data_IF_817940511166
#
_entry.id   IF_817940511166
#
_cell.length_a   1.000
_cell.length_b   1.000
_cell.length_c   1.000
_cell.angle_alpha   90.00
_cell.angle_beta   90.00
_cell.angle_gamma   90.00
#
_symmetry.space_group_name_H-M   'P 1'
#
loop_
_entity.id
_entity.type
_entity.pdbx_description
1 polymer ?
#
# COMPACT_ATOMS: atom_id res chain seq x y z
N UNK A 1 38.23 -13.33 -56.26
CA UNK A 1 37.56 -13.92 -55.50
C UNK A 1 37.48 -13.97 -54.15
N UNK A 2 38.50 -14.30 -53.38
CA UNK A 2 38.54 -14.50 -52.03
C UNK A 2 38.21 -12.87 -51.11
N UNK A 3 38.86 -11.70 -51.98
CA UNK A 3 38.51 -10.18 -51.47
C UNK A 3 36.88 -10.17 -51.38
N UNK A 4 36.11 -10.48 -52.71
CA UNK A 4 34.75 -10.11 -52.70
C UNK A 4 34.16 -11.02 -52.08
N UNK A 5 34.78 -12.08 -51.34
CA UNK A 5 34.09 -13.16 -50.54
C UNK A 5 33.89 -12.47 -49.15
N UNK A 6 35.13 -11.93 -48.88
CA UNK A 6 35.38 -10.98 -47.41
C UNK A 6 34.35 -9.98 -47.64
N UNK A 7 34.41 -8.82 -48.83
CA UNK A 7 33.85 -7.63 -48.68
C UNK A 7 31.74 -8.21 -48.60
N UNK A 8 31.63 -9.23 -49.18
CA UNK A 8 30.08 -9.73 -49.08
C UNK A 8 29.92 -10.33 -47.86
N UNK A 9 29.97 -10.79 -46.85
CA UNK A 9 30.45 -11.21 -45.41
C UNK A 9 30.21 -10.21 -44.82
N UNK A 10 31.19 -8.94 -45.22
CA UNK A 10 31.08 -7.17 -44.16
C UNK A 10 29.33 -6.85 -44.67
N UNK A 11 29.42 -6.54 -45.74
CA UNK A 11 28.07 -6.05 -46.31
C UNK A 11 26.98 -7.28 -45.54
N UNK A 12 26.82 -8.14 -45.30
CA UNK A 12 26.01 -9.12 -44.58
C UNK A 12 25.71 -9.03 -43.00
N UNK A 13 27.11 -8.63 -42.23
CA UNK A 13 26.96 -8.65 -41.18
C UNK A 13 26.47 -7.21 -41.00
N UNK A 14 26.62 -6.13 -41.71
CA UNK A 14 26.18 -4.59 -41.40
C UNK A 14 24.21 -5.08 -41.69
N UNK A 15 24.23 -5.85 -42.60
CA UNK A 15 22.93 -5.41 -42.88
C UNK A 15 21.88 -6.53 -41.16
N UNK A 16 22.73 -7.68 -41.19
CA UNK A 16 22.08 -8.54 -39.88
C UNK A 16 21.87 -7.38 -38.27
N UNK A 17 22.99 -6.78 -38.31
CA UNK A 17 22.78 -5.86 -37.01
C UNK A 17 21.48 -4.79 -37.48
N UNK A 18 21.70 -4.05 -38.88
CA UNK A 18 20.39 -3.19 -38.67
C UNK A 18 19.02 -3.87 -38.20
N UNK A 19 18.94 -4.93 -39.30
CA UNK A 19 17.77 -6.18 -38.89
C UNK A 19 17.67 -6.61 -37.73
N UNK A 20 18.86 -6.69 -36.90
CA UNK A 20 18.13 -7.07 -35.21
C UNK A 20 18.34 -5.31 -34.31
N UNK A 21 18.72 -4.86 -34.68
CA UNK A 21 18.55 -3.21 -34.22
C UNK A 21 16.90 -2.84 -34.35
N UNK A 22 16.43 -3.26 -35.49
CA UNK A 22 15.08 -2.90 -35.65
C UNK A 22 13.74 -3.96 -35.32
N UNK A 23 14.37 -5.42 -34.98
CA UNK A 23 13.66 -6.24 -34.33
C UNK A 23 13.21 -5.86 -32.68
N UNK A 24 14.69 -5.45 -31.80
CA UNK A 24 14.75 -4.66 -30.87
C UNK A 24 13.91 -3.83 -30.34
N UNK A 25 14.15 -2.96 -31.08
CA UNK A 25 12.79 -1.51 -31.40
C UNK A 25 12.05 -2.29 -31.52
N UNK A 26 11.29 -3.04 -32.00
CA UNK A 26 9.88 -3.92 -32.36
C UNK A 26 9.17 -4.27 -31.11
N UNK A 27 10.23 -5.27 -30.95
CA UNK A 27 9.94 -5.73 -29.15
C UNK A 27 9.93 -4.47 -27.85
N UNK A 28 10.28 -3.56 -28.10
CA UNK A 28 10.46 -2.62 -27.00
C UNK A 28 9.41 -1.38 -27.32
N UNK A 29 8.86 -1.80 -28.27
CA UNK A 29 7.75 -0.95 -28.65
C UNK A 29 6.49 -1.63 -28.61
N UNK A 30 6.60 -3.45 -28.49
CA UNK A 30 5.39 -4.12 -27.99
C UNK A 30 5.26 -4.23 -27.24
N UNK A 31 6.15 -4.34 -26.32
CA UNK A 31 6.00 -4.76 -24.46
C UNK A 31 5.69 -3.16 -24.16
N UNK A 32 6.12 -2.22 -24.45
CA UNK A 32 5.30 -0.45 -23.96
C UNK A 32 4.33 -0.59 -24.46
N UNK A 33 3.87 -1.25 -25.52
CA UNK A 33 2.27 -1.21 -25.67
C UNK A 33 1.05 -2.13 -25.49
N UNK A 34 1.93 -3.26 -24.50
CA UNK A 34 1.32 -4.51 -23.71
C UNK A 34 1.15 -3.83 -22.91
N UNK A 35 2.25 -3.46 -22.03
CA UNK A 35 2.46 -2.06 -20.70
C UNK A 35 1.04 -1.32 -20.58
N UNK A 36 1.36 -0.51 -21.68
CA UNK A 36 0.21 0.48 -21.81
C UNK A 36 -1.08 0.32 -22.15
N UNK A 37 -1.69 -1.02 -22.48
CA UNK A 37 -2.59 -1.48 -22.74
C UNK A 37 -3.10 -2.33 -21.30
N UNK A 38 -2.70 -2.73 -20.26
CA UNK A 38 -2.66 -3.72 -19.64
C UNK A 38 -2.36 -2.40 -18.33
N UNK A 39 -2.10 -1.37 -18.33
CA UNK A 39 -2.51 -0.43 -17.30
C UNK A 39 -4.00 -0.03 -17.61
N UNK A 40 -4.40 0.58 -19.03
CA UNK A 40 -5.73 0.93 -19.19
C UNK A 40 -6.28 0.44 -18.94
N UNK A 41 -6.53 -1.00 -19.18
CA UNK A 41 -7.21 -1.85 -18.53
C UNK A 41 -7.48 -1.99 -16.84
N UNK A 42 -5.92 -2.22 -16.11
CA UNK A 42 -6.22 -2.14 -14.80
C UNK A 42 -7.26 -0.41 -14.52
N UNK A 43 -6.42 0.78 -14.86
CA UNK A 43 -7.25 2.15 -14.57
C UNK A 43 -8.75 1.43 -14.85
N UNK A 44 -9.32 1.23 -15.95
CA UNK A 44 -10.45 0.84 -16.41
C UNK A 44 -11.35 0.09 -15.36
N UNK A 45 -10.83 -1.21 -15.10
CA UNK A 45 -11.19 -2.19 -13.98
C UNK A 45 -11.55 -1.59 -12.38
N UNK A 46 -10.12 -1.09 -12.23
CA UNK A 46 -10.19 -0.23 -10.86
C UNK A 46 -10.92 1.45 -10.87
N UNK A 47 -11.81 1.79 -11.73
CA UNK A 47 -12.45 3.03 -11.86
C UNK A 47 -13.31 3.59 -11.28
N UNK A 48 -13.10 2.76 -9.90
CA UNK A 48 -14.22 3.01 -8.63
C UNK A 48 -13.31 3.61 -7.91
N UNK A 49 -11.49 3.47 -7.68
CA UNK A 49 -10.93 3.90 -6.86
C UNK A 49 -9.93 4.71 -7.18
N UNK A 50 -9.99 5.91 -7.84
CA UNK A 50 -9.44 6.66 -8.53
C UNK A 50 -8.22 7.33 -7.49
N UNK A 51 -8.30 7.06 -6.65
CA UNK A 51 -7.24 8.02 -5.63
C UNK A 51 -6.30 6.57 -5.32
N UNK A 52 -6.81 5.38 -5.41
CA UNK A 52 -5.99 4.42 -4.75
C UNK A 52 -4.88 3.70 -6.14
N UNK A 53 -5.15 4.30 -7.98
CA UNK A 53 -4.71 3.58 -9.15
C UNK A 53 -3.42 3.90 -8.71
N UNK A 54 -2.14 3.28 -8.77
CA UNK A 54 -0.71 3.54 -8.83
C UNK A 54 0.00 3.97 -7.63
N UNK A 55 -0.85 3.61 -6.69
CA UNK A 55 -0.76 3.80 -4.86
C UNK A 55 -0.62 2.95 -4.23
N UNK A 56 -1.37 1.47 -4.42
CA UNK A 56 -1.47 0.23 -3.93
C UNK A 56 -1.47 -0.72 -5.18
N UNK A 57 -0.76 -2.37 -4.89
CA UNK A 57 -0.71 -2.28 -6.04
C UNK A 57 -1.90 -3.30 -6.10
N UNK A 58 -2.25 -3.47 -7.65
CA UNK A 58 -3.45 -3.53 -8.32
C UNK A 58 -3.91 -5.34 -7.79
N UNK A 59 -3.53 -5.90 -7.05
CA UNK A 59 -3.82 -7.21 -6.26
C UNK A 59 -4.23 -7.18 -5.01
N UNK A 60 -4.14 -6.46 -4.09
CA UNK A 60 -4.29 -5.56 -2.94
C UNK A 60 -5.99 -5.00 -3.37
N UNK A 61 -5.76 -4.22 -4.73
CA UNK A 61 -6.99 -3.35 -4.98
C UNK A 61 -8.15 -4.30 -5.85
N UNK A 62 -7.70 -5.28 -5.96
CA UNK A 62 -8.51 -6.91 -6.86
C UNK A 62 -9.10 -7.76 -5.46
N UNK A 63 -8.05 -8.08 -4.63
CA UNK A 63 -8.76 -8.43 -3.74
C UNK A 63 -9.08 -7.67 -2.80
N UNK A 64 -9.40 -6.65 -1.90
CA UNK A 64 -9.88 -5.58 -1.11
C UNK A 64 -11.10 -5.76 -1.54
N UNK A 65 -11.44 -4.92 -3.00
CA UNK A 65 -12.05 -4.44 -3.73
C UNK A 65 -13.48 -5.78 -4.17
N UNK A 66 -13.13 -7.29 -4.48
CA UNK A 66 -13.80 -7.84 -4.39
C UNK A 66 -14.59 -8.02 -2.82
N UNK A 67 -13.83 -8.36 -1.38
CA UNK A 67 -14.66 -8.49 -0.81
C UNK A 67 -15.66 -7.53 -0.02
N UNK A 68 -15.03 -5.82 -0.71
CA UNK A 68 -16.00 -5.24 0.34
C UNK A 68 -17.55 -5.45 -0.85
N UNK A 69 -17.47 -5.29 -2.48
CA UNK A 69 -18.30 -5.66 -3.01
C UNK A 69 -19.27 -6.57 -2.98
N UNK A 70 -18.41 -7.84 -2.43
CA UNK A 70 -19.51 -9.23 -2.10
C UNK A 70 -19.94 -9.24 -1.12
N UNK A 71 -19.36 -8.14 -0.37
CA UNK A 71 -20.03 -7.95 1.37
C UNK A 71 -21.50 -7.09 1.23
N UNK A 72 -20.75 -5.98 0.53
CA UNK A 72 -22.60 -5.03 0.56
C UNK A 72 -23.45 -5.76 -0.26
N UNK A 73 -23.13 -6.39 -1.57
CA UNK A 73 -24.40 -7.00 -1.93
C UNK A 73 -24.66 -8.22 -1.25
N UNK A 74 -24.27 -8.89 -0.72
CA UNK A 74 -24.88 -10.08 0.63
C UNK A 74 -25.50 -9.92 1.78
N UNK A 75 -25.21 -8.26 2.33
CA UNK A 75 -25.50 -7.61 3.76
C UNK A 75 -25.38 -6.08 3.40
N UNK A 76 -26.07 -5.49 2.72
CA UNK A 76 -26.73 -3.75 2.43
C UNK A 76 -27.34 -3.70 3.78
N UNK A 77 -26.11 -2.69 3.55
CA UNK A 77 -26.68 -1.75 5.70
C UNK A 77 -26.32 -2.48 6.65
N UNK A 78 -25.95 -3.65 6.67
CA UNK A 78 -24.94 -4.54 8.03
C UNK A 78 -24.41 -3.37 8.82
N UNK A 79 -23.62 -2.70 7.94
CA UNK A 79 -22.07 -2.14 8.45
C UNK A 79 -22.70 -0.33 8.85
N UNK A 80 -23.60 -0.20 8.78
CA UNK A 80 -24.15 1.96 8.92
C UNK A 80 -23.69 2.05 10.29
N UNK A 81 -24.01 1.02 10.85
CA UNK A 81 -23.55 1.32 12.90
C UNK A 81 -22.78 0.32 13.21
N UNK A 82 -21.55 -0.12 13.00
CA UNK A 82 -20.67 -0.84 13.44
C UNK A 82 -19.61 -1.81 13.00
N UNK A 83 -19.17 -2.49 11.99
CA UNK A 83 -18.26 -2.60 11.19
C UNK A 83 -18.00 -1.70 10.22
N UNK A 84 -16.32 -2.52 9.90
CA UNK A 84 -15.64 -2.08 8.89
C UNK A 84 -14.80 -3.36 8.49
N UNK A 85 -15.36 -4.19 7.82
CA UNK A 85 -14.80 -5.33 7.14
C UNK A 85 -13.31 -5.14 6.75
N UNK A 86 -12.92 -4.05 6.17
CA UNK A 86 -11.28 -4.05 6.01
C UNK A 86 -10.63 -3.18 7.47
N UNK A 87 -11.26 -2.88 8.27
CA UNK A 87 -10.61 -2.28 9.47
C UNK A 87 -10.66 -2.91 10.23
N UNK A 88 -11.97 -4.05 10.16
CA UNK A 88 -11.69 -5.48 11.43
C UNK A 88 -10.48 -6.44 10.75
N UNK A 89 -10.55 -6.27 9.17
CA UNK A 89 -9.37 -7.47 8.83
C UNK A 89 -7.52 -6.70 9.30
N UNK A 90 -7.92 -5.41 9.33
CA UNK A 90 -6.83 -4.35 9.85
C UNK A 90 -6.30 -4.69 11.36
N UNK A 91 -7.47 -4.37 12.05
CA UNK A 91 -7.13 -4.96 13.53
C UNK A 91 -7.02 -6.19 13.57
N UNK A 92 -7.52 -7.21 13.17
CA UNK A 92 -6.69 -8.45 13.68
C UNK A 92 -5.47 -9.04 13.31
N UNK A 93 -5.11 -8.14 11.91
CA UNK A 93 -3.36 -8.20 11.53
C UNK A 93 -3.02 -7.69 12.73
N UNK A 94 -3.09 -5.98 13.20
CA UNK A 94 -2.59 -6.15 14.28
C UNK A 94 -2.76 -6.56 15.91
N UNK A 95 -3.85 -7.26 16.04
CA UNK A 95 -3.97 -8.28 17.39
C UNK A 95 -2.79 -9.64 16.97
N UNK A 96 -3.12 -10.12 15.47
CA UNK A 96 -1.73 -11.15 15.38
C UNK A 96 -0.81 -10.87 15.78
N UNK A 97 -0.19 -9.29 15.43
CA UNK A 97 1.31 -9.62 15.26
C UNK A 97 1.63 -8.90 17.18
N UNK A 98 0.82 -8.02 17.54
CA UNK A 98 0.91 -7.39 18.36
C UNK A 98 1.07 -8.14 19.90
N UNK A 99 0.55 -9.37 19.45
CA UNK A 99 0.28 -10.52 20.76
C UNK A 99 0.96 -11.77 20.28
N UNK A 100 2.22 -11.47 19.60
CA UNK A 100 2.95 -12.78 18.74
C UNK A 100 3.96 -13.23 19.75
N UNK A 101 3.60 -13.84 20.52
CA UNK A 101 3.90 -14.63 21.68
C UNK A 101 5.45 -15.68 21.59
N UNK A 102 6.05 -15.51 20.01
CA UNK A 102 7.05 -16.08 19.64
C UNK A 102 8.31 -15.29 20.01
N UNK A 103 8.12 -13.45 20.49
CA UNK A 103 8.71 -12.18 20.63
C UNK A 103 9.30 -11.80 21.90
N UNK A 104 8.18 -12.53 23.25
CA UNK A 104 8.16 -12.16 24.60
C UNK A 104 8.53 -10.57 24.88
N UNK A 105 9.17 -9.64 24.31
CA UNK A 105 9.85 -8.59 24.40
C UNK A 105 8.29 -7.57 24.64
N UNK A 106 8.08 -7.62 25.61
CA UNK A 106 6.99 -6.94 26.04
C UNK A 106 6.79 -4.66 25.15
N UNK A 107 8.21 -4.54 24.96
CA UNK A 107 8.10 -3.32 24.21
C UNK A 107 7.90 -3.26 22.62
N UNK A 108 8.00 -4.27 22.33
CA UNK A 108 7.46 -4.58 20.56
C UNK A 108 5.86 -4.66 20.68
N UNK A 109 5.00 -5.13 21.48
CA UNK A 109 3.86 -4.55 21.64
C UNK A 109 3.16 -3.53 21.52
N UNK A 110 4.41 -2.41 22.59
CA UNK A 110 3.88 -1.26 22.46
C UNK A 110 4.20 -0.46 21.52
N UNK A 111 4.81 -0.85 20.54
CA UNK A 111 5.55 0.02 19.01
C UNK A 111 4.13 -0.15 18.13
N UNK A 112 3.74 -2.00 18.33
CA UNK A 112 2.31 -2.06 17.62
C UNK A 112 0.93 -1.43 18.03
N UNK A 113 1.11 -1.13 19.34
CA UNK A 113 -0.49 -0.59 19.78
C UNK A 113 0.21 1.27 19.08
N UNK A 114 1.05 1.60 19.55
CA UNK A 114 1.17 3.07 19.39
C UNK A 114 1.31 3.14 17.45
N UNK A 115 1.45 2.61 16.59
CA UNK A 115 1.46 2.14 15.78
C UNK A 115 -0.33 2.09 15.13
N UNK A 116 -1.29 0.82 15.85
CA UNK A 116 -2.43 1.17 15.83
C UNK A 116 -2.88 2.31 16.05
N UNK A 117 -2.68 3.11 17.04
CA UNK A 117 -3.51 4.36 17.77
C UNK A 117 -3.14 5.39 16.72
N UNK A 118 -2.35 5.97 15.79
CA UNK A 118 -1.89 6.39 14.57
C UNK A 118 -2.51 6.20 13.53
N UNK A 119 -2.72 4.72 13.16
CA UNK A 119 -3.76 3.96 12.22
C UNK A 119 -5.19 4.82 12.65
N UNK A 120 -5.80 5.18 13.66
CA UNK A 120 -6.85 5.45 14.07
C UNK A 120 -7.18 6.48 13.97
N UNK A 121 -5.96 7.51 14.51
CA UNK A 121 -5.89 9.15 14.37
C UNK A 121 -5.77 9.10 12.85
N UNK A 122 -5.19 8.66 12.06
CA UNK A 122 -4.85 8.64 10.49
C UNK A 122 -6.48 8.30 9.56
N UNK A 123 -7.23 7.66 10.26
CA UNK A 123 -8.32 7.27 9.74
C UNK A 123 -9.63 8.28 10.27
N UNK A 124 -9.69 8.80 11.25
CA UNK A 124 -10.67 10.20 11.44
C UNK A 124 -10.00 11.13 10.93
N UNK A 125 -8.87 11.78 10.51
CA UNK A 125 -8.15 12.89 9.95
C UNK A 125 -8.80 12.39 8.41
N UNK A 126 -8.36 11.19 7.46
CA UNK A 126 -9.09 10.77 6.17
C UNK A 126 -10.38 11.21 6.05
N UNK A 127 -11.55 10.76 6.75
CA UNK A 127 -12.52 10.89 6.94
C UNK A 127 -13.16 12.47 7.07
N UNK A 128 -12.45 12.97 7.96
CA UNK A 128 -12.80 14.65 8.08
C UNK A 128 -11.84 15.87 7.14
N UNK A 129 -11.03 15.65 6.76
CA UNK A 129 -10.10 16.56 6.08
C UNK A 129 -10.12 16.03 4.55
N UNK A 130 -9.87 14.80 4.19
CA UNK A 130 -10.21 14.33 2.96
C UNK A 130 -11.34 14.39 1.73
N UNK A 131 -10.79 14.27 0.64
CA UNK A 131 -11.86 13.72 0.12
C UNK A 131 -11.93 12.47 -0.97
N UNK A 132 -12.97 11.91 -0.77
CA UNK A 132 -12.66 10.48 -1.37
C UNK A 132 -13.96 9.75 -0.45
N UNK A 133 -13.85 8.27 -0.84
CA UNK A 133 -14.97 7.51 -0.31
C UNK A 133 -14.42 6.71 0.78
N UNK A 134 -15.53 6.79 2.11
CA UNK A 134 -15.00 5.70 3.48
C UNK A 134 -14.10 4.46 2.61
N UNK A 135 -14.60 3.77 1.86
CA UNK A 135 -13.88 3.27 1.49
C UNK A 135 -12.31 2.72 1.08
N UNK A 136 -11.95 4.02 -0.23
CA UNK A 136 -10.85 3.86 -0.51
C UNK A 136 -9.79 4.24 0.82
N UNK A 137 -10.44 5.14 1.74
CA UNK A 137 -9.79 4.99 3.17
C UNK A 137 -9.69 3.51 3.57
N UNK A 138 -10.65 2.91 3.55
CA UNK A 138 -10.36 1.60 4.46
C UNK A 138 -9.74 0.45 3.49
N UNK A 139 -9.35 0.56 2.07
CA UNK A 139 -8.51 0.04 1.77
C UNK A 139 -7.27 0.12 1.85
N UNK A 140 -6.97 1.51 2.07
CA UNK A 140 -5.69 2.15 2.17
C UNK A 140 -5.02 1.60 3.67
N UNK A 141 -5.48 1.86 4.18
CA UNK A 141 -5.55 1.41 5.76
C UNK A 141 -5.20 -0.34 5.94
N UNK A 142 -6.12 -1.44 5.15
CA UNK A 142 -6.02 -2.27 5.07
C UNK A 142 -4.78 -2.81 4.49
N UNK A 143 -4.44 -2.37 3.48
CA UNK A 143 -3.37 -2.56 2.66
C UNK A 143 -1.81 -2.18 3.43
N UNK A 144 -1.66 -1.34 4.02
CA UNK A 144 -0.59 -0.85 5.20
C UNK A 144 -0.74 -2.15 5.66
N UNK A 145 -1.72 -2.33 6.44
CA UNK A 145 -1.63 -3.38 7.80
C UNK A 145 -0.78 -5.08 7.40
N UNK A 146 -1.63 -5.45 5.81
CA UNK A 146 -1.15 -6.16 5.23
C UNK A 146 0.76 -6.00 5.17
N UNK A 147 0.73 -5.13 4.66
CA UNK A 147 2.17 -4.47 4.42
C UNK A 147 3.18 -4.94 5.84
N UNK A 148 2.29 -4.30 6.90
CA UNK A 148 3.11 -3.82 8.06
C UNK A 148 3.35 -5.25 8.87
N UNK A 149 2.59 -6.21 8.75
CA UNK A 149 1.98 -7.88 9.36
C UNK A 149 3.10 -8.61 8.22
N UNK A 150 3.06 -8.34 7.09
CA UNK A 150 4.49 -9.20 5.85
C UNK A 150 5.89 -8.77 6.95
N UNK A 151 5.96 -7.48 7.05
CA UNK A 151 7.27 -7.09 7.80
C UNK A 151 7.34 -7.51 9.14
N UNK A 152 6.42 -7.55 9.80
CA UNK A 152 6.33 -7.46 10.98
C UNK A 152 7.04 -9.49 11.07
N UNK A 153 6.99 -10.19 10.43
CA UNK A 153 7.54 -11.60 10.03
C UNK A 153 9.13 -11.82 10.24
N UNK A 154 9.64 -11.14 9.77
CA UNK A 154 11.34 -10.59 9.72
C UNK A 154 11.77 -10.86 11.12
N UNK A 155 10.91 -10.49 12.27
CA UNK A 155 11.34 -10.09 13.23
C UNK A 155 12.08 -11.39 14.55
N UNK A 156 11.56 -12.32 13.39
CA UNK A 156 11.90 -13.57 14.41
C UNK A 156 13.63 -13.80 14.53
N UNK A 157 13.88 -13.86 15.72
CA UNK A 157 15.61 -13.93 15.99
C UNK A 157 15.86 -12.58 16.14
N UNK A 158 15.34 -11.49 16.03
CA UNK A 158 16.06 -9.95 16.37
C UNK A 158 15.98 -9.38 17.12
N UNK A 159 16.65 -8.78 18.00
CA UNK A 159 16.72 -7.87 19.27
C UNK A 159 16.19 -7.03 19.00
N UNK A 160 15.66 -6.22 19.89
CA UNK A 160 14.50 -4.85 20.22
C UNK A 160 15.54 -4.00 19.80
N UNK A 161 16.48 -3.42 19.50
CA UNK A 161 16.92 -1.96 18.77
C UNK A 161 17.07 -2.39 17.48
N UNK A 162 17.45 -3.64 17.38
CA UNK A 162 16.86 -4.10 16.15
C UNK A 162 15.99 -3.45 15.22
N UNK A 163 14.56 -4.41 15.92
CA UNK A 163 13.41 -4.30 15.57
C UNK A 163 12.89 -2.70 15.14
N UNK A 164 13.16 -1.95 16.83
CA UNK A 164 12.90 -0.55 17.15
C UNK A 164 13.38 0.46 15.81
N UNK A 165 14.78 0.22 15.25
CA UNK A 165 14.86 0.88 13.97
C UNK A 165 14.50 0.35 12.82
N UNK A 166 14.02 -0.81 12.72
CA UNK A 166 12.59 -1.23 11.47
C UNK A 166 11.34 -0.32 11.61
N UNK A 167 10.78 -0.16 12.47
CA UNK A 167 9.64 0.99 12.46
C UNK A 167 9.91 1.97 12.52
N UNK A 168 11.47 2.47 12.33
CA UNK A 168 12.03 3.72 11.62
C UNK A 168 11.86 3.86 9.96
N UNK A 169 11.15 2.98 9.80
CA UNK A 169 11.41 2.54 8.10
C UNK A 169 10.06 1.65 7.42
N UNK A 170 10.44 2.16 6.20
CA UNK A 170 9.04 1.05 5.48
C UNK A 170 9.49 -0.58 5.79
N UNK A 171 7.96 -1.09 5.87
CA UNK A 171 6.75 -0.26 5.49
C UNK A 171 5.84 0.44 6.69
N UNK A 172 6.44 0.65 8.21
CA UNK A 172 5.92 0.87 9.32
C UNK A 172 5.77 2.50 9.10
N UNK A 173 6.64 3.37 8.63
CA UNK A 173 6.67 4.98 7.97
C UNK A 173 5.68 5.04 6.97
N UNK A 174 5.06 4.08 6.19
CA UNK A 174 4.60 4.29 4.70
C UNK A 174 3.20 4.85 5.34
N UNK A 175 2.51 4.51 6.58
CA UNK A 175 1.28 5.59 7.09
C UNK A 175 0.92 7.02 6.60
N UNK A 176 2.99 7.95 6.86
CA UNK A 176 2.59 9.21 6.16
C UNK A 176 2.45 9.41 4.92
N UNK A 177 2.68 8.45 4.22
CA UNK A 177 1.74 8.87 2.86
C UNK A 177 1.01 9.24 2.22
N UNK A 178 -0.19 8.23 3.46
CA UNK A 178 -1.63 7.84 2.62
C UNK A 178 -2.50 8.79 3.18
N UNK A 179 -2.39 9.96 3.94
CA UNK A 179 -3.24 11.18 3.51
C UNK A 179 -2.55 12.29 2.45
N UNK A 180 -1.70 11.95 1.69
CA UNK A 180 -1.21 12.29 0.47
C UNK A 180 -1.73 12.07 -1.15
N UNK A 181 -2.48 10.39 -1.15
CA UNK A 181 -3.22 10.10 -1.70
C UNK A 181 -4.40 10.45 -1.97
N UNK A 182 -5.29 11.40 -1.23
CA UNK A 182 -6.26 12.32 -1.14
C UNK A 182 -6.68 13.50 -1.73
N UNK A 183 -7.61 13.89 -2.18
CA UNK A 183 -7.86 15.45 -2.25
C UNK A 183 -7.84 16.09 -0.59
N UNK A 184 -7.52 16.88 -0.72
CA UNK A 184 -7.88 17.79 0.77
C UNK A 184 -9.39 18.44 0.62
N UNK A 185 -10.01 18.70 1.50
CA UNK A 185 -11.30 19.13 1.70
C UNK A 185 -10.91 20.90 1.88
N UNK A 186 -11.66 21.86 1.74
CA UNK A 186 -11.80 23.03 1.79
C UNK A 186 -11.58 23.52 3.34
N UNK A 187 -12.13 22.91 4.33
CA UNK A 187 -11.86 22.82 5.94
C UNK A 187 -10.49 22.35 6.43
N UNK A 188 -9.42 21.78 5.61
CA UNK A 188 -8.32 20.86 5.85
C UNK A 188 -7.63 22.10 6.92
N UNK A 189 -6.26 21.40 8.22
CA UNK A 189 -5.96 22.19 8.85
C UNK A 189 -4.80 22.57 8.10
N UNK A 190 -4.26 24.05 8.17
CA UNK A 190 -3.22 24.11 7.85
C UNK A 190 -1.92 22.99 8.40
N UNK A 191 -2.20 22.83 9.17
CA UNK A 191 -0.77 21.34 9.44
C UNK A 191 -1.47 20.57 9.20
N UNK A 192 -1.00 19.40 9.06
CA UNK A 192 -0.65 17.99 9.00
C UNK A 192 -0.88 17.22 10.44
N UNK A 193 -1.37 16.12 10.07
CA UNK A 193 -0.80 15.28 11.21
C UNK A 193 0.30 14.67 10.93
N UNK A 194 0.61 14.62 12.28
CA UNK A 194 2.50 14.38 12.06
C UNK A 194 2.70 13.01 13.35
N UNK A 195 3.28 11.56 12.47
CA UNK A 195 3.14 10.80 13.23
C UNK A 195 4.68 10.28 13.74
N UNK A 196 5.16 11.38 14.05
CA UNK A 196 7.14 11.16 14.76
C UNK A 196 6.92 11.87 16.17
N UNK A 197 7.63 11.49 16.66
CA UNK A 197 7.86 12.47 18.21
C UNK A 197 8.36 13.68 18.19
N UNK A 198 8.48 14.72 19.58
CA UNK A 198 9.67 16.06 19.11
C UNK A 198 10.87 15.72 19.09
N UNK A 199 11.75 14.62 18.88
CA UNK A 199 13.25 13.98 18.66
C UNK A 199 13.18 13.69 17.27
N UNK A 200 11.98 13.84 16.47
CA UNK A 200 11.48 13.08 15.05
C UNK A 200 11.63 11.60 15.02
N UNK A 201 11.33 10.66 15.99
CA UNK A 201 11.26 9.33 16.18
C UNK A 201 9.95 9.05 15.98
N UNK A 202 9.53 7.44 15.27
CA UNK A 202 8.63 6.77 15.02
C UNK A 202 8.47 5.67 15.75
N UNK A 203 7.04 5.34 16.22
CA UNK A 203 6.13 5.56 15.81
C UNK A 203 5.60 6.72 17.33
N UNK A 204 5.27 8.08 17.05
CA UNK A 204 4.88 8.76 18.20
C UNK A 204 3.44 7.85 18.80
N UNK A 205 3.67 8.47 20.56
CA UNK A 205 2.38 8.43 21.59
C UNK A 205 1.21 8.98 20.82
N UNK A 206 -0.10 8.46 20.73
CA UNK A 206 -1.13 8.95 20.49
C UNK A 206 -2.23 8.04 21.19
N UNK A 207 -3.30 8.96 21.62
CA UNK A 207 -4.44 8.38 21.94
C UNK A 207 -5.49 7.53 21.24
N UNK A 208 -5.61 7.53 20.11
CA UNK A 208 -6.25 6.72 19.31
C UNK A 208 -7.38 7.21 18.68
N UNK A 209 -8.30 6.92 18.15
CA UNK A 209 -9.41 7.47 17.48
C UNK A 209 -10.96 6.71 18.61
N UNK A 210 -11.82 7.30 18.82
CA UNK A 210 -13.29 6.68 19.32
C UNK A 210 -14.22 6.66 18.41
N UNK A 211 -14.33 7.16 17.25
CA UNK A 211 -14.80 6.62 15.92
C UNK A 211 -14.37 5.36 15.81
N UNK A 212 -12.96 5.34 15.71
CA UNK A 212 -12.49 3.66 15.11
C UNK A 212 -12.96 2.70 16.30
N UNK A 213 -12.87 2.75 17.55
CA UNK A 213 -13.46 2.28 18.22
C UNK A 213 -15.18 1.54 18.39
N UNK A 214 -15.85 2.83 18.28
CA UNK A 214 -17.09 2.12 17.43
C UNK A 214 -17.87 1.45 16.46
N UNK A 215 -16.54 1.52 15.95
CA UNK A 215 -17.02 0.85 14.14
C UNK A 215 -16.43 -0.57 14.46
N UNK A 216 -15.14 -0.74 15.36
CA UNK A 216 -15.20 -1.94 15.29
C UNK A 216 -15.93 -2.91 16.12
N UNK A 217 -16.42 -3.76 15.42
CA UNK A 217 -17.47 -4.89 16.56
C UNK A 217 -16.35 -6.15 16.74
N UNK A 218 -16.11 -6.42 17.85
CA UNK A 218 -15.08 -7.15 18.87
C UNK A 218 -16.75 -8.15 19.27
#
# INVERSE_FOLDING_TARGET
>A
MILLYILLAIIAYYIYRIYRQKEDEREAVADEKFDAEWEAKKKEEFKDYPHLLGKVDYTWLELFGRLFVETDKNHPGRWQNGGSPHLNAAFMMYLKESNNTDRDIIEVDHLFDSLWDLTEELFEHLEKYHESTKYEYEIAIITFWQLVAQEAESFKGKDFETIKKMFQSAPFTDIEKIPSWFPKKDNHPAKELSFRDKEGNFPRESEGSKIVHERISV
#
